data_IF_822140921235
#
_entry.id   IF_822140921235
#
_cell.length_a   1.000
_cell.length_b   1.000
_cell.length_c   1.000
_cell.angle_alpha   90.00
_cell.angle_beta   90.00
_cell.angle_gamma   90.00
#
_symmetry.space_group_name_H-M   'P 1'
#
loop_
_entity.id
_entity.type
_entity.pdbx_description
1 polymer ?
#
# COMPACT_ATOMS: atom_id res chain seq x y z
N UNK A 1 6.74 -15.24 -38.87
CA UNK A 1 6.24 -14.12 -37.84
C UNK A 1 6.80 -14.91 -36.28
N UNK A 2 7.18 -14.31 -35.21
CA UNK A 2 7.04 -15.02 -34.72
C UNK A 2 6.00 -15.73 -33.78
N UNK A 3 5.92 -16.71 -33.56
CA UNK A 3 4.27 -17.43 -32.90
C UNK A 3 4.27 -17.12 -31.58
N UNK A 4 3.48 -16.35 -30.76
CA UNK A 4 3.46 -16.16 -28.97
C UNK A 4 2.92 -17.49 -28.71
N UNK A 5 3.69 -18.51 -28.25
CA UNK A 5 3.04 -19.46 -27.59
C UNK A 5 2.77 -19.05 -26.13
N UNK A 6 1.95 -19.33 -25.75
CA UNK A 6 1.25 -18.81 -23.80
C UNK A 6 2.31 -20.12 -23.05
N UNK A 7 2.74 -19.73 -21.87
CA UNK A 7 3.74 -19.99 -20.88
C UNK A 7 2.54 -21.71 -20.41
N UNK A 8 3.86 -22.44 -20.66
CA UNK A 8 3.58 -24.21 -20.38
C UNK A 8 3.03 -24.20 -18.59
N UNK A 9 2.74 -23.32 -17.80
CA UNK A 9 2.62 -23.24 -16.42
C UNK A 9 1.69 -22.43 -16.08
N UNK A 10 0.94 -22.39 -15.95
CA UNK A 10 0.35 -21.41 -14.56
C UNK A 10 0.69 -21.05 -13.56
N UNK A 11 1.76 -20.37 -13.20
CA UNK A 11 2.29 -19.28 -12.31
C UNK A 11 0.90 -19.48 -11.34
N UNK A 12 0.72 -19.35 -10.56
CA UNK A 12 -0.50 -18.89 -9.55
C UNK A 12 -0.37 -17.42 -9.72
N UNK A 13 -1.14 -16.82 -9.94
CA UNK A 13 -1.56 -15.73 -10.10
C UNK A 13 -1.38 -14.79 -8.22
N UNK A 14 -0.20 -14.56 -7.29
CA UNK A 14 0.10 -13.99 -6.96
C UNK A 14 -0.73 -12.49 -6.36
N UNK A 15 -1.90 -11.85 -5.62
CA UNK A 15 -2.46 -10.60 -5.68
C UNK A 15 -1.38 -10.21 -4.95
N UNK A 16 -1.22 -8.82 -5.53
CA UNK A 16 -0.25 -7.88 -5.49
C UNK A 16 -0.84 -6.99 -4.24
N UNK A 17 -0.57 -6.57 -3.03
CA UNK A 17 -1.43 -5.50 -2.58
C UNK A 17 -0.16 -4.53 -2.35
N UNK A 18 -0.73 -2.97 -3.03
CA UNK A 18 0.61 -2.03 -2.59
C UNK A 18 -0.47 -1.09 -1.75
N UNK A 19 0.27 -0.27 -0.67
CA UNK A 19 -0.25 0.73 -0.61
C UNK A 19 0.69 2.12 -0.49
N UNK A 20 -0.15 3.12 -0.60
CA UNK A 20 0.68 4.49 -0.78
C UNK A 20 -0.23 5.20 0.44
N UNK A 21 0.71 5.88 1.09
CA UNK A 21 0.58 6.73 2.13
C UNK A 21 0.47 8.39 1.62
N UNK A 22 -0.43 9.26 1.67
CA UNK A 22 0.01 10.54 1.38
C UNK A 22 0.64 11.38 2.35
N UNK A 23 1.45 12.46 2.01
CA UNK A 23 1.50 13.37 3.14
C UNK A 23 0.59 14.25 3.58
N UNK A 24 0.52 15.11 4.80
CA UNK A 24 -0.41 15.77 5.39
C UNK A 24 -0.31 17.10 4.49
N UNK A 25 -1.48 17.95 3.89
CA UNK A 25 -1.27 19.11 3.86
C UNK A 25 -1.52 20.24 4.45
N UNK A 26 -1.44 21.54 4.18
CA UNK A 26 -0.81 22.56 5.56
C UNK A 26 -2.53 22.87 5.85
N UNK A 27 -3.22 22.97 5.41
CA UNK A 27 -4.77 22.60 5.90
C UNK A 27 -5.29 21.52 7.05
N UNK A 28 -4.70 20.42 6.97
CA UNK A 28 -4.46 19.39 8.13
C UNK A 28 -4.06 19.48 9.19
N UNK A 29 -4.60 20.33 10.23
CA UNK A 29 -4.43 20.81 11.16
C UNK A 29 -4.48 19.34 12.18
N UNK A 30 -3.77 18.67 12.26
CA UNK A 30 -3.82 17.37 13.42
C UNK A 30 -2.23 16.77 13.35
N UNK A 31 -2.23 15.61 13.75
CA UNK A 31 -1.59 14.49 14.49
C UNK A 31 -1.02 13.57 13.14
N UNK A 32 0.12 13.79 12.94
CA UNK A 32 0.31 12.33 11.92
C UNK A 32 0.25 11.61 12.03
N UNK A 33 -0.47 10.40 12.30
CA UNK A 33 -0.83 8.93 12.86
C UNK A 33 -0.31 8.19 12.05
N UNK A 34 0.51 8.43 10.71
CA UNK A 34 0.29 7.08 9.93
C UNK A 34 2.22 6.83 10.07
N UNK A 35 2.64 5.79 10.44
CA UNK A 35 4.10 5.33 10.28
C UNK A 35 4.42 4.49 8.87
N UNK A 36 5.29 3.98 8.17
CA UNK A 36 5.56 3.37 7.51
C UNK A 36 6.90 2.29 7.51
N UNK A 37 7.02 1.42 7.50
CA UNK A 37 8.48 0.81 8.33
C UNK A 37 8.78 -0.77 7.08
N UNK A 38 9.63 -0.84 6.86
CA UNK A 38 10.39 -1.95 6.06
C UNK A 38 9.96 -1.60 4.46
N UNK A 39 9.60 -1.24 4.15
CA UNK A 39 8.26 -0.72 2.98
C UNK A 39 7.11 -2.12 2.87
N UNK A 40 6.93 -2.34 4.10
CA UNK A 40 5.76 -3.54 4.25
C UNK A 40 4.63 -3.61 4.88
N UNK A 41 5.01 -2.79 5.83
CA UNK A 41 3.71 -2.33 6.99
C UNK A 41 3.57 -0.87 6.94
N UNK A 42 2.29 -1.16 7.07
CA UNK A 42 1.56 0.21 8.09
C UNK A 42 1.05 0.41 9.33
N UNK A 43 1.67 1.61 10.38
CA UNK A 43 1.65 1.12 11.62
C UNK A 43 0.28 2.74 11.58
N UNK A 44 -0.68 2.44 12.27
CA UNK A 44 -2.09 3.53 12.21
C UNK A 44 -1.84 3.86 13.88
N UNK A 45 -1.25 4.97 14.34
CA UNK A 45 -1.55 5.09 15.96
C UNK A 45 -2.85 6.06 16.08
N UNK A 46 -2.96 5.49 17.41
CA UNK A 46 -3.85 5.82 17.61
C UNK A 46 -3.79 7.55 17.96
N UNK A 47 -4.54 8.57 17.88
CA UNK A 47 -4.67 9.56 17.80
C UNK A 47 -4.56 10.29 19.08
N UNK A 48 -5.33 9.33 20.29
CA UNK A 48 -5.83 9.43 21.80
C UNK A 48 -4.89 9.16 22.87
N UNK A 49 -4.36 10.19 23.08
CA UNK A 49 -2.98 10.13 24.11
C UNK A 49 -4.06 9.87 25.57
N UNK A 50 -5.11 10.02 25.53
CA UNK A 50 -6.23 10.22 26.82
C UNK A 50 -6.15 8.89 27.11
N UNK A 51 -5.34 7.95 27.67
CA UNK A 51 -6.00 6.06 27.51
C UNK A 51 -6.82 6.46 28.96
N UNK A 52 -8.06 5.76 28.22
CA UNK A 52 -9.17 5.45 29.35
C UNK A 52 -8.44 4.91 30.77
N UNK A 53 -9.09 4.95 31.88
CA UNK A 53 -8.63 4.13 33.24
C UNK A 53 -8.04 2.37 32.87
N UNK A 54 -9.13 1.90 32.15
CA UNK A 54 -9.00 0.83 31.84
C UNK A 54 -7.73 0.13 30.79
N UNK A 55 -7.51 1.24 29.83
CA UNK A 55 -6.39 0.91 29.06
C UNK A 55 -5.01 1.06 29.46
N UNK A 56 -5.08 2.22 30.56
CA UNK A 56 -3.76 2.76 31.27
C UNK A 56 -3.40 1.02 32.17
N UNK A 57 -4.33 0.75 33.03
CA UNK A 57 -3.99 -0.77 33.76
C UNK A 57 -3.29 -1.82 32.86
N UNK A 58 -4.13 -2.15 32.08
CA UNK A 58 -4.00 -3.10 30.87
C UNK A 58 -3.00 -3.02 29.86
N UNK A 59 -2.33 -1.46 29.85
CA UNK A 59 -1.27 -1.39 28.96
C UNK A 59 -1.61 -1.41 27.53
N UNK A 60 -2.99 -1.58 27.03
CA UNK A 60 -3.36 -1.63 25.49
C UNK A 60 -2.93 -0.30 25.12
N UNK A 61 -2.32 -0.37 23.63
CA UNK A 61 -2.11 0.46 23.05
C UNK A 61 -3.39 0.21 21.63
N UNK A 62 -3.91 1.30 21.10
CA UNK A 62 -4.99 1.13 20.63
C UNK A 62 -5.12 1.14 18.85
N UNK A 63 -3.56 1.02 18.74
CA UNK A 63 -2.54 0.94 17.63
C UNK A 63 -2.88 -0.41 16.54
N UNK A 64 -2.77 -0.29 15.17
CA UNK A 64 -3.44 -1.01 14.36
C UNK A 64 -1.92 -1.10 13.58
N UNK A 65 -1.66 -2.48 13.34
CA UNK A 65 -0.76 -2.97 12.13
C UNK A 65 -0.96 -3.62 10.83
N UNK A 66 -0.77 -3.06 10.03
CA UNK A 66 -1.32 -4.01 8.63
C UNK A 66 0.30 -4.21 7.72
N UNK A 67 0.01 -5.29 6.94
CA UNK A 67 1.02 -5.47 6.40
C UNK A 67 0.63 -5.74 5.05
N UNK A 68 1.48 -5.77 4.25
CA UNK A 68 1.39 -5.59 2.26
C UNK A 68 2.23 -5.74 1.65
N UNK A 69 2.35 -6.58 0.75
CA UNK A 69 3.72 -6.61 -0.47
C UNK A 69 4.59 -5.33 -0.86
N UNK A 70 4.00 -4.25 -0.74
CA UNK A 70 4.42 -2.56 -0.60
C UNK A 70 3.65 -1.86 0.45
N UNK A 71 4.51 -1.25 0.91
CA UNK A 71 4.11 -0.02 1.75
C UNK A 71 5.03 1.05 1.49
N UNK A 72 4.73 2.39 1.11
CA UNK A 72 5.02 3.78 0.58
C UNK A 72 4.90 4.41 1.41
N UNK A 73 5.04 5.05 1.88
CA UNK A 73 5.74 6.28 2.88
C UNK A 73 5.10 7.76 2.12
N UNK A 74 4.83 8.95 2.97
CA UNK A 74 4.76 9.87 1.94
C UNK A 74 5.69 10.52 1.56
N UNK A 75 6.69 10.34 1.34
CA UNK A 75 7.54 10.90 0.83
C UNK A 75 8.13 10.33 -0.53
N UNK A 76 7.36 8.89 -0.56
CA UNK A 76 7.55 8.13 -1.95
C UNK A 76 6.60 8.74 -3.27
N UNK A 77 7.55 8.63 -4.62
CA UNK A 77 6.87 9.42 -5.88
C UNK A 77 6.26 8.01 -6.60
N UNK A 78 5.07 8.49 -7.53
CA UNK A 78 4.47 7.94 -8.05
C UNK A 78 5.32 6.65 -8.78
N UNK A 79 6.95 7.11 -9.40
CA UNK A 79 7.81 6.58 -9.80
C UNK A 79 8.52 5.21 -9.40
N UNK A 80 8.34 4.89 -7.50
CA UNK A 80 8.39 4.19 -7.03
C UNK A 80 7.32 3.41 -7.11
N UNK A 81 5.84 3.73 -6.90
CA UNK A 81 5.35 2.88 -7.18
C UNK A 81 4.87 2.05 -8.42
N UNK A 82 4.97 2.78 -9.46
CA UNK A 82 5.23 1.89 -10.39
C UNK A 82 6.31 1.24 -10.93
N UNK A 83 7.14 1.07 -9.89
CA UNK A 83 8.56 0.50 -10.12
C UNK A 83 8.49 -1.29 -9.42
N UNK A 84 7.55 -0.80 -8.54
CA UNK A 84 7.21 -2.48 -7.87
C UNK A 84 6.12 -2.96 -8.18
N UNK A 85 5.42 -2.46 -9.97
CA UNK A 85 4.69 -2.87 -10.68
C UNK A 85 5.23 -3.49 -12.19
N UNK A 86 6.58 -3.30 -12.05
CA UNK A 86 7.33 -3.18 -13.34
C UNK A 86 7.08 -5.17 -13.66
N UNK A 87 7.08 -6.11 -12.62
CA UNK A 87 6.97 -7.60 -13.48
C UNK A 87 5.97 -7.91 -13.89
N UNK A 88 4.74 -7.10 -13.50
CA UNK A 88 3.71 -7.09 -14.56
C UNK A 88 3.69 -6.66 -16.19
N UNK A 89 4.91 -6.13 -16.52
CA UNK A 89 5.02 -5.50 -18.42
C UNK A 89 5.62 -7.49 -18.44
N UNK A 90 6.55 -7.77 -17.77
CA UNK A 90 6.50 -8.90 -18.22
C UNK A 90 5.69 -9.94 -18.94
N UNK A 91 4.94 -9.77 -17.91
CA UNK A 91 3.97 -11.12 -18.17
C UNK A 91 2.78 -10.45 -18.86
N UNK A 92 2.25 -9.23 -19.38
CA UNK A 92 1.75 -8.60 -20.88
C UNK A 92 2.55 -8.83 -22.17
N UNK A 93 3.67 -8.60 -22.13
CA UNK A 93 4.53 -8.70 -23.41
C UNK A 93 4.19 -10.15 -23.57
N UNK A 94 4.50 -11.52 -22.97
CA UNK A 94 4.31 -12.72 -22.97
C UNK A 94 2.90 -13.21 -23.43
N UNK A 95 1.80 -11.91 -23.61
CA UNK A 95 0.38 -12.18 -23.76
C UNK A 95 -0.36 -13.05 -23.00
N UNK A 96 -0.14 -12.62 -21.73
CA UNK A 96 -0.69 -12.12 -19.96
C UNK A 96 -1.94 -11.24 -19.99
N UNK A 97 -3.12 -11.19 -19.60
CA UNK A 97 -3.62 -10.38 -19.06
C UNK A 97 -3.56 -9.45 -18.10
N UNK A 98 -2.87 -8.83 -17.37
CA UNK A 98 -2.84 -8.07 -15.84
C UNK A 98 -4.07 -6.95 -15.65
N UNK A 99 -4.36 -6.36 -14.80
CA UNK A 99 -5.43 -5.74 -14.28
C UNK A 99 -4.63 -5.01 -12.91
N UNK A 100 -4.94 -4.17 -13.07
CA UNK A 100 -4.38 -3.14 -11.99
C UNK A 100 -5.83 -2.07 -11.21
N UNK A 101 -5.96 -2.29 -10.19
CA UNK A 101 -7.11 -1.63 -9.32
C UNK A 101 -6.32 -0.91 -8.24
N UNK A 102 -7.12 0.78 -8.15
CA UNK A 102 -6.70 2.03 -7.79
C UNK A 102 -7.79 2.00 -6.92
N UNK A 103 -7.89 1.57 -5.27
CA UNK A 103 -8.81 1.92 -4.52
C UNK A 103 -8.02 3.11 -3.67
N UNK A 104 -8.96 4.15 -2.94
CA UNK A 104 -9.02 4.82 -1.73
C UNK A 104 -9.98 5.75 -1.38
N UNK A 105 -10.04 6.24 -0.32
CA UNK A 105 -11.10 6.98 -0.18
C UNK A 105 -10.87 8.84 -0.77
N UNK A 106 -12.59 9.04 -0.44
CA UNK A 106 -12.82 9.95 -1.48
C UNK A 106 -12.01 11.33 -0.77
N UNK A 107 -10.95 11.81 -1.78
CA UNK A 107 -10.02 12.87 -1.76
C UNK A 107 -9.07 12.86 -3.00
N UNK A 108 -9.41 13.82 -3.99
CA UNK A 108 -8.06 13.88 -4.78
C UNK A 108 -6.91 12.63 -5.31
N UNK A 109 -6.98 11.30 -4.56
CA UNK A 109 -5.88 10.94 -5.14
C UNK A 109 -6.64 9.33 -5.21
N UNK A 110 -7.70 9.10 -5.42
CA UNK A 110 -8.10 7.59 -6.67
C UNK A 110 -7.49 8.11 -7.66
N UNK A 111 -6.65 8.47 -8.17
CA UNK A 111 -5.92 8.35 -9.59
C UNK A 111 -4.19 7.79 -9.55
N UNK A 112 -4.12 6.60 -10.31
CA UNK A 112 -2.68 5.88 -10.15
C UNK A 112 -2.11 6.90 -11.10
#
# INVERSE_FOLDING_TARGET
MPSIRAPAAKKTTTLTVAVKCRPLMEKERGRDIVRVNNSKEVLVLDPDLSKDYLDRIQNRTKEKKYCFDHAFGPESTNKNVYRSMSSLISGVVHGLNATVFAYGSTGRYAVM
#
